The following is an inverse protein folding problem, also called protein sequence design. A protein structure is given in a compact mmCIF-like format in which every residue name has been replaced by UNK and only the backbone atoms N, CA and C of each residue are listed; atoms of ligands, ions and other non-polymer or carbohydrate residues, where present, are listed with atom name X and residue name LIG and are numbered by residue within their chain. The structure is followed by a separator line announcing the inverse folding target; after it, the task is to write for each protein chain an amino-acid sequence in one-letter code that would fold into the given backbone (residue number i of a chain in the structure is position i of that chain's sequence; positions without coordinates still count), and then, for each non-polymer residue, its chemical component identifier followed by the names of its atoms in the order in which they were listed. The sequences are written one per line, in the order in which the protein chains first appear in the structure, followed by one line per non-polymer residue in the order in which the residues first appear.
data_IF_729662145696
#
_entry.id   IF_729662145696
#
_cell.length_a   1.000
_cell.length_b   1.000
_cell.length_c   1.000
_cell.angle_alpha   90.00
_cell.angle_beta   90.00
_cell.angle_gamma   90.00
#
_symmetry.space_group_name_H-M   'P 1'
#
loop_
_entity.id
_entity.type
_entity.pdbx_description
1 polymer ?
#
# COMPACT_ATOMS: atom_id res chain seq x y z
N UNK A 1 -31.55 8.32 10.13
CA UNK A 1 -30.11 7.64 10.80
C UNK A 1 -28.65 7.96 10.52
N UNK A 2 -28.11 8.28 11.44
CA UNK A 2 -26.93 9.17 11.77
C UNK A 2 -25.79 7.99 11.39
N UNK A 3 -25.20 9.53 11.02
CA UNK A 3 -24.40 8.95 9.63
C UNK A 3 -23.12 8.06 10.52
N UNK A 4 -22.51 7.31 10.16
CA UNK A 4 -21.36 6.60 10.63
C UNK A 4 -20.25 7.19 10.61
N UNK A 5 -20.37 7.66 9.67
CA UNK A 5 -18.88 7.81 8.82
C UNK A 5 -18.76 9.48 9.58
N UNK A 6 -18.04 9.98 10.73
CA UNK A 6 -17.70 10.91 11.35
C UNK A 6 -16.71 11.65 9.75
N UNK A 7 -17.37 12.77 9.41
CA UNK A 7 -16.48 13.74 8.50
C UNK A 7 -15.03 14.04 9.45
N UNK A 8 -14.43 13.67 10.38
CA UNK A 8 -13.40 13.65 11.03
C UNK A 8 -12.79 12.41 10.59
N UNK A 9 -12.79 11.57 10.26
CA UNK A 9 -12.25 10.46 9.68
C UNK A 9 -11.86 10.64 8.60
N UNK A 10 -10.80 11.50 8.26
CA UNK A 10 -10.06 12.08 6.82
C UNK A 10 -8.91 11.29 6.77
N UNK A 11 -9.25 10.04 6.00
CA UNK A 11 -8.76 8.77 5.60
C UNK A 11 -9.65 7.76 4.60
N UNK A 12 -8.70 6.96 3.89
CA UNK A 12 -9.32 5.66 3.73
C UNK A 12 -9.81 4.66 4.92
N UNK A 13 -10.30 4.18 5.32
CA UNK A 13 -10.52 2.68 6.16
C UNK A 13 -9.73 1.89 6.27
N UNK A 14 -9.30 1.27 7.02
CA UNK A 14 -8.16 0.18 7.83
C UNK A 14 -8.20 -0.98 7.26
N UNK A 15 -9.39 -0.92 6.96
CA UNK A 15 -9.21 -2.95 6.00
C UNK A 15 -8.89 -2.11 4.21
N UNK A 16 -9.80 -1.03 4.09
CA UNK A 16 -9.46 -0.67 2.46
C UNK A 16 -7.25 -0.37 2.54
N UNK A 17 -6.53 0.31 3.76
CA UNK A 17 -5.37 0.40 3.37
C UNK A 17 -4.91 -0.76 3.45
N UNK A 18 -5.19 -1.58 4.38
CA UNK A 18 -4.94 -3.46 4.44
C UNK A 18 -4.63 -4.01 3.18
N UNK A 19 -5.65 -3.97 2.68
CA UNK A 19 -6.06 -4.36 0.75
C UNK A 19 -5.05 -3.88 -0.12
N UNK A 20 -4.77 -2.55 0.44
CA UNK A 20 -3.97 -2.02 -0.94
C UNK A 20 -2.46 -2.06 -0.65
N UNK A 21 -2.32 -2.74 1.07
CA UNK A 21 -1.65 -2.96 0.98
C UNK A 21 -0.81 -4.58 0.64
N UNK A 22 -1.68 -5.13 0.49
CA UNK A 22 -1.45 -6.76 0.41
C UNK A 22 -1.30 -7.02 -1.09
N UNK A 23 -2.28 -5.94 -2.25
CA UNK A 23 -1.96 -5.83 -4.01
C UNK A 23 -0.44 -5.57 -3.97
N UNK A 24 -0.17 -4.21 -3.20
CA UNK A 24 1.06 -3.88 -3.38
C UNK A 24 2.32 -4.85 -3.14
N UNK A 25 2.06 -6.02 -2.23
CA UNK A 25 2.85 -7.05 -2.15
C UNK A 25 2.66 -8.15 -3.35
N UNK A 26 1.68 -8.23 -3.31
CA UNK A 26 1.31 -9.32 -4.40
C UNK A 26 1.94 -9.03 -6.08
N UNK A 27 1.85 -7.40 -5.72
CA UNK A 27 2.34 -6.57 -7.47
C UNK A 27 4.24 -7.14 -7.64
N UNK A 28 4.99 -6.55 -6.37
CA UNK A 28 6.02 -7.13 -6.05
C UNK A 28 6.54 -8.32 -6.12
N UNK A 29 5.86 -9.53 -5.88
CA UNK A 29 5.58 -10.66 -5.82
C UNK A 29 5.87 -11.19 -7.41
N UNK A 30 4.59 -11.04 -8.20
CA UNK A 30 4.41 -11.21 -9.55
C UNK A 30 5.51 -11.03 -10.26
N UNK A 31 5.73 -9.76 -9.84
CA UNK A 31 6.97 -9.30 -11.00
C UNK A 31 8.74 -9.37 -10.04
N UNK A 32 9.19 -10.25 -9.85
CA UNK A 32 9.75 -10.82 -8.90
C UNK A 32 10.33 -11.14 -10.48
N UNK A 33 12.00 -11.51 -10.62
CA UNK A 33 12.61 -12.05 -11.86
C UNK A 33 13.90 -12.36 -11.43
N UNK A 34 14.68 -13.41 -11.62
CA UNK A 34 15.62 -14.51 -11.22
C UNK A 34 17.04 -13.53 -11.58
N UNK A 35 16.85 -13.30 -12.81
CA UNK A 35 18.00 -12.43 -13.74
C UNK A 35 18.30 -11.02 -13.97
N UNK A 36 17.50 -10.49 -12.83
CA UNK A 36 17.35 -8.78 -13.12
C UNK A 36 16.16 -8.42 -13.44
N UNK A 37 16.34 -6.93 -13.59
CA UNK A 37 15.08 -5.90 -14.12
C UNK A 37 16.16 -4.62 -14.60
N UNK A 38 15.13 -5.01 -15.72
CA UNK A 38 15.26 -3.61 -16.75
C UNK A 38 15.42 -2.06 -16.04
N UNK A 39 16.07 -0.79 -16.31
CA UNK A 39 15.45 0.45 -15.74
C UNK A 39 14.08 0.43 -15.59
N UNK A 40 13.45 0.74 -16.41
CA UNK A 40 12.15 0.69 -16.26
C UNK A 40 11.01 0.15 -15.13
N UNK A 41 11.37 -1.40 -15.42
CA UNK A 41 11.22 -2.02 -14.19
C UNK A 41 11.22 -1.88 -12.19
N UNK A 42 12.70 -2.01 -12.62
CA UNK A 42 13.48 -1.59 -11.72
C UNK A 42 12.97 0.08 -10.75
N UNK A 43 12.53 0.83 -11.60
CA UNK A 43 11.58 1.88 -11.21
C UNK A 43 10.09 1.96 -10.59
N UNK A 44 9.52 1.17 -11.52
CA UNK A 44 8.60 0.49 -11.44
C UNK A 44 8.19 0.31 -9.82
N UNK A 45 9.36 -0.98 -9.40
CA UNK A 45 9.46 -1.77 -8.74
C UNK A 45 9.51 -1.22 -7.58
N UNK A 46 10.52 0.02 -7.38
CA UNK A 46 11.05 1.27 -6.45
C UNK A 46 10.07 2.05 -5.85
N UNK A 47 8.83 2.51 -7.09
CA UNK A 47 7.34 2.94 -6.81
C UNK A 47 6.71 2.57 -5.37
N UNK A 48 6.36 1.32 -6.26
CA UNK A 48 5.24 0.07 -5.53
C UNK A 48 5.86 0.17 -3.89
N UNK A 49 7.40 -0.48 -4.14
CA UNK A 49 8.12 -0.51 -2.60
C UNK A 49 8.14 0.67 -1.68
N UNK A 50 8.10 1.96 -2.10
CA UNK A 50 7.77 3.00 -1.44
C UNK A 50 6.36 3.54 -1.26
N UNK A 51 5.67 2.86 -1.89
CA UNK A 51 4.18 3.03 -2.06
C UNK A 51 3.88 1.86 -0.74
N UNK A 52 3.92 0.72 -0.55
CA UNK A 52 3.86 -0.28 0.39
C UNK A 52 4.22 0.11 1.73
N UNK A 53 5.36 0.61 2.13
CA UNK A 53 6.04 1.08 3.05
C UNK A 53 5.09 2.82 3.44
N UNK A 54 4.77 3.05 2.72
CA UNK A 54 4.25 4.74 3.05
C UNK A 54 2.36 3.99 3.76
N UNK A 55 2.16 3.02 3.21
CA UNK A 55 0.51 2.37 3.56
C UNK A 55 0.61 1.24 5.12
N UNK A 56 1.63 0.93 5.38
CA UNK A 56 2.51 0.56 6.68
C UNK A 56 2.49 1.28 7.52
N UNK A 57 3.56 2.78 7.12
CA UNK A 57 3.37 3.71 8.27
C UNK A 57 1.81 4.26 8.56
N UNK A 58 1.15 3.94 7.50
CA UNK A 58 -0.73 5.19 7.98
C UNK A 58 -1.04 3.85 8.99
N UNK A 59 -0.84 2.60 8.70
CA UNK A 59 -1.79 2.05 9.54
C UNK A 59 -1.17 1.62 10.98
N UNK A 60 -0.20 1.46 10.74
CA UNK A 60 0.65 1.47 12.13
C UNK A 60 0.41 2.69 13.38
N UNK A 61 0.12 3.88 12.32
CA UNK A 61 -0.01 5.03 12.80
C UNK A 61 -1.65 4.84 13.55
N UNK A 62 -2.35 4.20 12.94
CA UNK A 62 -3.95 4.30 13.05
C UNK A 62 -4.53 2.73 13.85
N UNK A 63 -3.01 2.30 14.32
CA UNK A 63 -2.94 1.61 15.36
C UNK A 63 -3.36 1.58 17.07
N UNK A 64 -2.38 2.58 17.00
CA UNK A 64 -1.89 3.33 18.21
C UNK A 64 -2.99 4.89 18.62
#
# INVERSE_FOLDING_TARGET
MPNVNSAAATGLPSATLAEIHDLLTLALDATEKPFGYSDSERDGRSYTRRARARITAILESAAL
#
